data_IF_237910438373
#
_entry.id   IF_237910438373
#
_cell.length_a   1.000
_cell.length_b   1.000
_cell.length_c   1.000
_cell.angle_alpha   90.00
_cell.angle_beta   90.00
_cell.angle_gamma   90.00
#
_symmetry.space_group_name_H-M   'P 1'
#
loop_
_entity.id
_entity.type
_entity.pdbx_description
1 polymer ?
#
# COMPACT_ATOMS: atom_id res chain seq x y z
N UNK A 1 4.85 1.58 7.54
CA UNK A 1 4.46 2.63 7.26
C UNK A 1 5.59 4.01 7.32
N UNK A 2 5.49 4.76 8.78
CA UNK A 2 6.12 5.90 9.22
C UNK A 2 7.87 5.82 8.62
N UNK A 3 8.42 4.81 8.54
CA UNK A 3 9.69 4.50 8.38
C UNK A 3 9.94 5.11 7.07
N UNK A 4 9.09 4.94 5.88
CA UNK A 4 9.15 4.94 4.34
C UNK A 4 8.32 6.54 4.28
N UNK A 5 7.87 7.03 4.87
CA UNK A 5 6.97 8.52 4.94
C UNK A 5 8.15 9.62 5.72
N UNK A 6 8.64 8.85 6.56
CA UNK A 6 9.77 9.81 7.63
C UNK A 6 10.99 9.73 6.42
N UNK A 7 11.39 9.20 5.97
CA UNK A 7 12.69 8.98 5.18
C UNK A 7 12.38 10.21 3.89
N UNK A 8 11.42 10.37 3.47
CA UNK A 8 10.93 11.20 1.89
C UNK A 8 10.88 12.47 2.70
N UNK A 9 11.23 13.36 2.09
CA UNK A 9 11.58 15.00 2.79
C UNK A 9 10.01 15.62 2.88
N UNK A 10 9.05 15.13 1.68
CA UNK A 10 8.14 15.67 1.82
C UNK A 10 6.81 14.93 1.09
N UNK A 11 6.15 13.32 1.34
CA UNK A 11 5.50 12.68 0.87
C UNK A 11 4.24 13.62 0.44
N UNK A 12 3.55 13.46 -0.75
CA UNK A 12 2.07 13.80 -0.42
C UNK A 12 1.36 12.92 -1.62
N UNK A 13 1.65 12.12 -2.16
CA UNK A 13 1.39 10.72 -2.84
C UNK A 13 1.72 9.86 -2.66
N UNK A 14 0.43 8.55 -2.58
CA UNK A 14 0.84 7.42 -1.06
C UNK A 14 -0.08 6.81 -1.92
N UNK A 15 0.56 5.20 -2.50
CA UNK A 15 -0.11 4.24 -3.04
C UNK A 15 0.32 3.34 -2.14
N UNK A 16 -0.84 2.27 -1.38
CA UNK A 16 -0.73 1.26 -1.25
C UNK A 16 -1.23 -0.28 -1.64
N UNK A 17 -0.21 -1.35 -1.84
CA UNK A 17 -0.98 -2.56 -2.86
C UNK A 17 -1.45 -3.38 -1.18
N UNK A 18 -2.49 -3.71 -1.84
CA UNK A 18 -3.38 -4.13 -0.11
C UNK A 18 -3.98 -3.33 0.52
N UNK A 19 -3.93 -3.70 1.92
CA UNK A 19 -4.04 -3.05 3.57
C UNK A 19 -5.58 -2.92 3.28
N UNK A 20 -6.05 -3.88 2.90
CA UNK A 20 -7.92 -4.08 3.12
C UNK A 20 -8.04 -3.60 4.28
N UNK A 21 -7.95 -4.05 5.11
CA UNK A 21 -7.95 -3.62 6.93
C UNK A 21 -8.23 -2.23 7.46
N UNK A 22 -7.16 -1.17 6.67
CA UNK A 22 -7.32 0.10 6.63
C UNK A 22 -6.61 0.42 7.79
N UNK A 23 -5.68 0.08 8.57
CA UNK A 23 -4.61 0.43 9.28
C UNK A 23 -3.49 0.94 8.51
N UNK A 24 -3.26 0.86 7.35
CA UNK A 24 -1.90 0.81 6.71
C UNK A 24 -2.50 2.76 5.92
N UNK A 25 -3.31 2.87 5.95
CA UNK A 25 -4.33 3.68 5.56
C UNK A 25 -4.44 4.64 6.07
N UNK A 26 -4.91 4.15 7.88
CA UNK A 26 -5.01 4.96 8.98
C UNK A 26 -3.45 6.02 9.14
N UNK A 27 -2.45 5.03 9.47
CA UNK A 27 -1.07 5.32 9.81
C UNK A 27 -0.64 6.36 8.61
N UNK A 28 -0.84 6.22 6.94
CA UNK A 28 -0.75 7.38 6.21
C UNK A 28 -1.18 8.30 6.13
N UNK A 29 -2.14 8.44 6.90
CA UNK A 29 -3.23 9.62 6.67
C UNK A 29 -2.98 10.32 7.81
N UNK A 30 -2.39 10.22 8.61
CA UNK A 30 -2.05 10.84 9.95
C UNK A 30 -0.64 11.87 9.24
N UNK A 31 0.00 11.45 8.49
CA UNK A 31 1.01 12.52 7.95
C UNK A 31 0.30 13.42 6.92
N UNK A 32 0.27 14.88 7.31
CA UNK A 32 -0.60 16.19 7.17
C UNK A 32 0.35 16.59 5.79
N UNK A 33 1.45 15.81 5.42
CA UNK A 33 1.79 16.19 4.12
C UNK A 33 0.78 15.69 2.75
N UNK A 34 0.86 14.36 3.45
CA UNK A 34 -0.26 13.36 2.51
C UNK A 34 -1.52 14.13 2.00
N UNK A 35 -1.48 14.66 0.82
CA UNK A 35 -2.41 14.78 -0.37
C UNK A 35 -3.73 13.32 -0.69
N UNK A 36 -2.86 12.83 -1.35
CA UNK A 36 -3.61 11.44 -1.58
C UNK A 36 -3.03 10.17 -0.82
N UNK A 37 -3.73 9.23 -1.08
CA UNK A 37 -3.35 8.04 -0.54
C UNK A 37 -4.34 6.80 -1.30
N UNK A 38 -3.76 6.34 -2.09
CA UNK A 38 -4.41 5.34 -2.95
C UNK A 38 -4.45 4.03 -2.66
N UNK A 39 -5.45 3.16 -2.28
CA UNK A 39 -5.28 2.00 -1.81
C UNK A 39 -6.06 1.11 -2.71
N UNK A 40 -5.11 0.00 -3.04
CA UNK A 40 -5.78 -1.09 -3.86
C UNK A 40 -5.73 -2.38 -3.59
N UNK A 41 -7.07 -3.08 -2.94
CA UNK A 41 -7.31 -4.54 -2.19
C UNK A 41 -7.48 -5.14 -3.12
N UNK A 42 -7.17 -6.47 -3.64
CA UNK A 42 -8.09 -7.05 -4.21
C UNK A 42 -9.51 -7.82 -3.89
N UNK A 43 -9.55 -7.94 -2.81
CA UNK A 43 -11.02 -8.45 -1.68
C UNK A 43 -12.02 -7.17 -1.43
N UNK A 44 -12.67 -7.26 -1.67
CA UNK A 44 -13.89 -6.22 -1.51
C UNK A 44 -14.36 -6.73 -0.37
N UNK A 45 -14.34 -8.01 -0.39
CA UNK A 45 -15.23 -8.73 1.07
C UNK A 45 -14.34 -8.78 2.00
N UNK A 46 -13.25 -8.51 2.12
CA UNK A 46 -12.44 -8.14 3.17
C UNK A 46 -12.29 -6.37 3.66
N UNK A 47 -12.55 -5.47 2.69
CA UNK A 47 -12.14 -4.57 2.87
C UNK A 47 -14.08 -3.95 3.54
N UNK A 48 -15.21 -4.47 2.91
CA UNK A 48 -16.27 -4.57 3.74
C UNK A 48 -16.68 -4.62 4.77
N UNK A 49 -15.83 -6.33 5.35
CA UNK A 49 -15.66 -6.46 6.82
C UNK A 49 -14.99 -5.70 7.74
N UNK A 50 -14.21 -5.18 7.24
CA UNK A 50 -13.23 -4.62 7.69
C UNK A 50 -13.97 -2.97 7.80
N UNK A 51 -14.55 -2.31 7.22
CA UNK A 51 -15.15 -0.99 7.20
C UNK A 51 -16.08 -0.93 8.20
N UNK A 52 -16.74 -2.46 8.12
CA UNK A 52 -18.18 -2.42 9.41
C UNK A 52 -17.25 -2.84 10.95
N UNK A 53 -16.49 -3.62 11.12
CA UNK A 53 -15.74 -4.21 12.25
C UNK A 53 -15.38 -3.74 13.04
N UNK A 54 -13.93 -2.81 12.17
CA UNK A 54 -12.98 -2.23 13.00
C UNK A 54 -13.00 -0.68 12.95
N UNK A 55 -13.77 -0.06 13.74
CA UNK A 55 -13.72 1.06 14.26
C UNK A 55 -12.82 1.76 14.50
N UNK A 56 -11.48 1.31 14.74
CA UNK A 56 -10.50 1.81 14.51
C UNK A 56 -9.81 2.87 13.46
N UNK A 57 -10.43 2.31 12.10
CA UNK A 57 -9.88 2.68 11.00
C UNK A 57 -11.42 3.42 10.29
N UNK A 58 -12.38 3.64 11.21
CA UNK A 58 -13.13 3.96 9.94
C UNK A 58 -12.94 5.36 9.57
N UNK A 59 -12.36 6.26 10.72
CA UNK A 59 -12.06 7.34 10.10
C UNK A 59 -11.11 7.72 9.06
N UNK A 60 -10.25 7.03 9.05
CA UNK A 60 -9.49 6.31 7.47
C UNK A 60 -10.17 6.21 6.37
N UNK A 61 -11.18 5.18 6.50
CA UNK A 61 -12.09 4.74 5.09
C UNK A 61 -12.83 5.91 4.50
N UNK A 62 -13.35 7.09 5.75
CA UNK A 62 -14.00 7.99 5.07
C UNK A 62 -13.27 9.34 5.17
N UNK A 63 -11.86 9.08 5.18
CA UNK A 63 -11.08 10.49 5.04
C UNK A 63 -10.85 10.92 3.39
N UNK A 64 -11.35 12.57 2.84
CA UNK A 64 -11.47 12.20 1.59
C UNK A 64 -9.95 12.19 0.59
N UNK A 65 -8.92 12.16 1.64
CA UNK A 65 -7.70 11.69 0.58
C UNK A 65 -7.43 10.79 0.18
N UNK A 66 -8.63 9.42 1.03
CA UNK A 66 -8.06 7.84 0.44
C UNK A 66 -9.01 7.65 -0.48
N UNK A 67 -8.25 7.34 -1.65
CA UNK A 67 -9.22 6.23 -2.88
C UNK A 67 -8.99 4.70 -2.61
N UNK A 68 -10.01 4.61 -2.58
CA UNK A 68 -10.21 3.38 -2.22
C UNK A 68 -10.29 2.06 -3.62
N UNK A 69 -9.63 1.33 -4.23
CA UNK A 69 -9.85 0.95 -5.28
C UNK A 69 -9.91 -1.18 -5.37
N UNK A 70 -11.59 -1.53 -5.36
CA UNK A 70 -11.14 -3.08 -5.12
C UNK A 70 -10.86 -3.71 -7.05
N UNK A 71 -9.33 -4.40 -6.75
CA UNK A 71 -8.74 -4.87 -8.00
C UNK A 71 -6.67 -5.19 -7.69
N UNK A 72 -6.57 -5.75 -8.71
CA UNK A 72 -5.44 -6.04 -8.46
C UNK A 72 -4.33 -5.06 -8.53
N UNK A 73 -3.55 -5.02 -7.53
CA UNK A 73 -2.80 -3.88 -6.98
C UNK A 73 -1.75 -3.32 -8.39
N UNK A 74 -1.20 -4.60 -8.80
CA UNK A 74 0.05 -4.45 -10.31
C UNK A 74 -1.25 -3.66 -11.07
N UNK A 75 -2.14 -3.98 -11.50
CA UNK A 75 -2.95 -3.15 -12.69
C UNK A 75 -3.48 -2.15 -12.06
N UNK A 76 -4.07 -1.77 -10.77
CA UNK A 76 -4.10 -0.34 -10.30
C UNK A 76 -3.08 0.37 -10.48
N UNK A 77 -1.55 0.35 -10.18
CA UNK A 77 -0.21 0.79 -9.88
C UNK A 77 -0.17 0.87 -11.46
N UNK A 78 -0.18 -0.34 -12.77
CA UNK A 78 0.21 0.33 -13.72
C UNK A 78 -0.78 1.25 -14.69
N UNK A 79 -2.27 1.01 -13.98
CA UNK A 79 -2.76 1.89 -15.13
C UNK A 79 -2.57 3.34 -14.61
N UNK A 80 -2.61 3.73 -12.91
CA UNK A 80 -2.42 5.13 -12.77
C UNK A 80 -2.02 6.08 -13.39
N UNK A 81 -2.28 7.20 -13.82
CA UNK A 81 -2.01 8.12 -15.22
C UNK A 81 -1.22 8.88 -13.95
N UNK A 82 0.20 8.95 -13.64
CA UNK A 82 0.93 9.72 -12.36
C UNK A 82 1.70 8.64 -11.38
N UNK A 83 2.51 8.75 -10.87
CA UNK A 83 3.40 8.61 -9.74
C UNK A 83 3.55 9.20 -8.35
N UNK A 84 3.83 8.30 -7.69
CA UNK A 84 3.67 8.22 -6.11
C UNK A 84 5.18 8.42 -5.24
N UNK A 85 4.86 9.32 -4.26
CA UNK A 85 6.47 9.62 -3.26
C UNK A 85 6.73 8.38 -2.84
N UNK A 86 5.42 7.90 -1.93
CA UNK A 86 6.07 6.41 -1.80
C UNK A 86 4.73 5.43 -2.08
N UNK A 87 5.34 4.23 -2.24
CA UNK A 87 4.87 2.77 -2.28
C UNK A 87 5.10 1.80 -1.24
N UNK A 88 3.94 1.34 -0.61
CA UNK A 88 3.70 0.39 0.27
C UNK A 88 2.74 -0.54 0.11
N UNK A 89 3.44 -1.97 0.11
CA UNK A 89 3.68 -3.18 0.16
C UNK A 89 2.83 -3.69 1.45
N UNK A 90 1.14 -4.06 1.44
CA UNK A 90 0.85 -4.17 2.87
C UNK A 90 -0.27 -5.76 2.10
N UNK A 91 0.83 -7.05 1.73
CA UNK A 91 0.30 -7.89 1.15
C UNK A 91 0.66 -9.48 2.04
N UNK A 92 0.04 -10.42 1.98
CA UNK A 92 0.71 -11.54 1.76
C UNK A 92 1.83 -11.80 1.61
N UNK A 93 2.05 -12.79 2.31
CA UNK A 93 3.76 -13.61 2.27
C UNK A 93 3.61 -13.72 0.97
N UNK A 94 4.70 -14.31 -0.28
CA UNK A 94 4.86 -14.28 -1.51
C UNK A 94 5.21 -15.91 -1.41
N UNK A 95 3.85 -16.86 -1.61
CA UNK A 95 3.68 -18.19 -1.89
C UNK A 95 3.42 -18.69 -3.43
N UNK A 96 4.10 -19.74 -3.81
CA UNK A 96 3.56 -20.02 -5.24
C UNK A 96 2.65 -20.74 -5.45
N UNK A 97 2.34 -19.91 -6.76
CA UNK A 97 0.56 -19.88 -6.97
C UNK A 97 -0.30 -19.08 -5.98
N UNK A 98 -0.06 -17.91 -5.18
CA UNK A 98 -0.76 -16.90 -4.48
C UNK A 98 -0.56 -15.79 -5.18
N UNK A 99 -1.99 -15.02 -5.79
CA UNK A 99 -1.83 -13.76 -6.62
C UNK A 99 -0.50 -13.15 -5.85
N UNK A 100 -0.59 -12.77 -4.29
CA UNK A 100 0.40 -11.83 -4.15
C UNK A 100 1.84 -12.58 -5.09
N UNK A 101 2.19 -13.27 -5.35
CA UNK A 101 3.43 -14.08 -5.79
C UNK A 101 4.15 -12.90 -7.01
N UNK A 102 2.94 -12.46 -7.91
CA UNK A 102 3.34 -11.76 -9.00
C UNK A 102 3.78 -10.23 -8.29
N UNK A 103 3.70 -9.95 -7.60
CA UNK A 103 4.13 -8.33 -6.85
C UNK A 103 5.16 -8.62 -5.73
N UNK A 104 5.73 -9.50 -5.85
CA UNK A 104 7.19 -9.66 -5.07
C UNK A 104 8.56 -9.90 -6.36
N UNK A 105 8.33 -10.16 -7.58
CA UNK A 105 8.84 -10.39 -8.61
C UNK A 105 10.14 -9.08 -9.26
N UNK A 106 10.88 -9.31 -9.53
CA UNK A 106 11.56 -8.24 -10.14
C UNK A 106 11.08 -7.30 -11.10
N UNK A 107 10.12 -7.69 -11.93
CA UNK A 107 9.94 -7.08 -13.18
C UNK A 107 8.73 -6.19 -12.16
N UNK A 108 8.26 -6.45 -10.98
CA UNK A 108 6.96 -5.73 -9.97
C UNK A 108 7.84 -4.99 -9.31
N UNK A 109 9.18 -4.86 -9.27
CA UNK A 109 9.96 -4.00 -8.65
C UNK A 109 10.52 -2.83 -9.84
N UNK A 110 10.68 -3.24 -10.70
CA UNK A 110 11.07 -2.35 -11.97
C UNK A 110 10.00 -1.59 -12.04
N UNK A 111 8.74 -1.81 -12.57
CA UNK A 111 7.74 -1.17 -12.80
C UNK A 111 7.19 -0.36 -11.36
N UNK A 112 6.87 -0.87 -10.22
CA UNK A 112 6.81 0.03 -8.86
C UNK A 112 7.84 1.53 -9.45
N UNK A 113 9.31 1.45 -9.47
CA UNK A 113 10.25 2.48 -9.65
C UNK A 113 10.26 3.39 -10.57
N UNK A 114 9.24 2.76 -11.67
CA UNK A 114 9.22 3.50 -12.82
C UNK A 114 7.95 4.64 -12.37
N UNK A 115 7.02 4.41 -11.23
CA UNK A 115 5.63 4.83 -10.75
C UNK A 115 6.26 5.64 -9.44
N UNK A 116 7.19 5.74 -9.10
CA UNK A 116 8.01 6.46 -8.42
C UNK A 116 8.46 7.53 -8.81
N UNK A 117 7.90 8.85 -8.08
CA UNK A 117 8.62 10.19 -8.50
C UNK A 117 10.09 10.40 -7.76
N UNK A 118 11.09 11.22 -8.70
CA UNK A 118 12.67 11.21 -7.94
C UNK A 118 12.75 11.54 -6.50
N UNK A 119 13.17 10.12 -5.65
CA UNK A 119 13.56 10.57 -3.85
C UNK A 119 12.64 9.68 -3.81
N UNK A 120 11.77 8.84 -4.71
CA UNK A 120 10.23 8.26 -3.90
C UNK A 120 10.53 7.00 -3.09
N UNK A 121 9.82 6.48 -2.13
CA UNK A 121 10.64 5.62 -1.54
C UNK A 121 9.55 4.25 -1.54
N UNK A 122 10.01 3.19 -1.63
CA UNK A 122 8.85 2.10 -1.85
C UNK A 122 9.49 1.17 -0.62
N UNK A 123 8.56 0.54 0.38
CA UNK A 123 8.59 -0.48 1.32
C UNK A 123 7.70 -1.48 1.25
N UNK A 124 7.64 -2.21 1.63
CA UNK A 124 6.70 -4.08 1.64
C UNK A 124 6.78 -4.46 3.02
N UNK A 125 6.03 -4.61 3.52
CA UNK A 125 6.30 -6.38 4.64
C UNK A 125 6.98 -7.49 3.88
N UNK A 126 7.96 -8.14 4.35
CA UNK A 126 9.28 -8.75 4.30
C UNK A 126 9.06 -10.17 4.62
N UNK A 127 8.04 -10.78 5.43
CA UNK A 127 7.64 -12.01 6.06
C UNK A 127 8.36 -12.24 7.57
N UNK A 128 8.58 -13.03 8.08
CA UNK A 128 9.45 -13.25 8.99
C UNK A 128 10.86 -12.86 9.30
N UNK A 129 10.97 -12.29 10.02
CA UNK A 129 12.85 -12.13 10.13
C UNK A 129 13.06 -12.20 11.74
N UNK A 130 12.73 -13.66 11.82
CA UNK A 130 13.26 -13.64 13.69
C UNK A 130 14.64 -14.53 13.36
N UNK A 131 15.47 -14.00 14.04
CA UNK A 131 16.85 -15.06 14.33
C UNK A 131 16.71 -16.54 14.27
N UNK A 132 15.42 -17.34 14.49
CA UNK A 132 15.73 -18.49 14.31
C UNK A 132 14.38 -19.03 12.91
N UNK A 133 14.39 -18.29 12.25
CA UNK A 133 13.16 -18.85 10.93
C UNK A 133 14.32 -18.69 9.86
N UNK A 134 14.75 -20.46 9.57
CA UNK A 134 14.95 -21.06 9.14
C UNK A 134 13.93 -21.54 7.92
#
# INVERSE_FOLDING_TARGET
VHPALLAHPCPKTVFIAGGGEGSTAREVLRHKTVEKCVMVDIDGVVVTFCKKHLDVNKEAFEDPRLELIIGDARSGLEGYDGKFDVIVGDLADPVWGNPCYQLYTQAYYEMCKSKLNPGGVLVTQSGPAGVLSC
#
